data_IF_988649377712
#
_entry.id   IF_988649377712
#
_cell.length_a   1.000
_cell.length_b   1.000
_cell.length_c   1.000
_cell.angle_alpha   90.00
_cell.angle_beta   90.00
_cell.angle_gamma   90.00
#
_symmetry.space_group_name_H-M   'P 1'
#
loop_
_entity.id
_entity.type
_entity.pdbx_description
1 polymer ?
#
# COMPACT_ATOMS: atom_id res chain seq x y z
N UNK A 1 24.85 -42.82 56.11
CA UNK A 1 26.19 -43.54 55.57
C UNK A 1 25.59 -44.05 53.91
N UNK A 2 26.78 -43.41 53.38
CA UNK A 2 26.85 -43.85 51.95
C UNK A 2 25.99 -44.37 50.99
N UNK A 3 25.82 -43.65 49.85
CA UNK A 3 25.92 -44.13 48.28
C UNK A 3 25.56 -45.51 48.00
N UNK A 4 24.50 -45.35 47.04
CA UNK A 4 24.80 -45.53 45.40
C UNK A 4 23.91 -46.95 44.72
N UNK A 5 23.77 -46.92 44.00
CA UNK A 5 23.35 -48.00 42.55
C UNK A 5 22.43 -48.63 42.84
N UNK A 6 20.87 -48.81 41.77
CA UNK A 6 20.99 -49.08 40.50
C UNK A 6 19.73 -48.62 40.25
N UNK A 7 19.88 -48.66 38.51
CA UNK A 7 18.97 -48.22 37.61
C UNK A 7 17.53 -48.89 37.95
N UNK A 8 16.20 -47.69 37.35
CA UNK A 8 15.55 -47.98 36.13
C UNK A 8 14.68 -49.05 36.19
N UNK A 9 13.25 -49.28 35.93
CA UNK A 9 12.35 -49.30 35.39
C UNK A 9 11.37 -49.46 35.38
N UNK A 10 10.15 -48.75 35.71
CA UNK A 10 8.66 -48.86 35.27
C UNK A 10 7.54 -49.97 35.28
N UNK A 11 6.63 -49.53 35.53
CA UNK A 11 5.39 -48.75 35.50
C UNK A 11 3.96 -48.91 36.30
N UNK A 12 3.15 -47.62 36.46
CA UNK A 12 2.36 -47.69 37.34
C UNK A 12 0.88 -47.45 36.50
N UNK A 13 0.19 -48.28 36.84
CA UNK A 13 -1.21 -47.56 37.69
C UNK A 13 -2.28 -46.46 36.78
N UNK A 14 -3.01 -46.15 36.12
CA UNK A 14 -4.44 -46.77 36.32
C UNK A 14 -5.74 -46.11 36.70
N UNK A 15 -6.82 -46.21 36.46
CA UNK A 15 -8.35 -45.98 37.82
C UNK A 15 -9.73 -45.83 36.53
N UNK A 16 -10.72 -46.58 36.64
CA UNK A 16 -11.52 -46.39 36.27
C UNK A 16 -12.44 -45.92 37.11
N UNK A 17 -13.16 -45.05 36.34
CA UNK A 17 -14.70 -44.70 37.20
C UNK A 17 -16.54 -45.24 36.27
N UNK A 18 -17.30 -46.16 36.01
CA UNK A 18 -17.75 -46.05 35.30
C UNK A 18 -19.60 -45.93 36.33
N UNK A 19 -20.21 -44.76 36.23
CA UNK A 19 -22.37 -45.29 35.98
C UNK A 19 -22.99 -44.32 34.61
N UNK A 20 -23.90 -44.64 34.68
CA UNK A 20 -24.89 -45.62 35.03
C UNK A 20 -26.00 -45.55 34.14
N UNK A 21 -26.51 -46.32 33.73
CA UNK A 21 -28.04 -46.90 33.29
C UNK A 21 -28.53 -46.75 31.95
N UNK A 22 -28.40 -47.71 30.93
CA UNK A 22 -29.44 -48.06 30.16
C UNK A 22 -30.74 -48.97 30.77
N UNK A 23 -31.76 -48.43 30.63
CA UNK A 23 -33.04 -49.88 30.22
C UNK A 23 -34.31 -49.66 29.05
N UNK A 24 -34.26 -50.75 28.49
CA UNK A 24 -35.51 -50.83 27.59
C UNK A 24 -36.79 -50.75 27.75
N UNK A 25 -37.64 -50.50 26.58
CA UNK A 25 -38.32 -51.45 26.10
C UNK A 25 -39.31 -50.82 24.81
N UNK A 26 -39.48 -52.27 24.33
CA UNK A 26 -40.22 -52.28 23.09
C UNK A 26 -41.75 -51.89 22.69
N UNK A 27 -41.89 -51.60 21.57
CA UNK A 27 -43.03 -52.25 20.74
C UNK A 27 -44.02 -51.64 19.74
N UNK A 28 -44.04 -52.54 18.69
CA UNK A 28 -44.59 -52.11 17.33
C UNK A 28 -46.20 -51.16 16.52
N UNK A 29 -46.02 -50.92 15.73
CA UNK A 29 -46.89 -50.96 14.60
C UNK A 29 -47.39 -49.38 13.86
N UNK A 30 -47.33 -49.50 12.66
CA UNK A 30 -48.34 -48.96 11.57
C UNK A 30 -48.38 -47.38 11.09
N UNK A 31 -47.72 -47.18 10.15
CA UNK A 31 -48.05 -46.29 9.02
C UNK A 31 -47.32 -44.66 9.32
N UNK A 32 -46.60 -44.34 8.49
CA UNK A 32 -46.99 -44.70 6.47
C UNK A 32 -46.67 -43.01 6.46
N UNK A 33 -45.73 -43.53 5.39
CA UNK A 33 -45.69 -41.95 4.15
C UNK A 33 -44.61 -40.58 4.81
N UNK A 34 -43.49 -40.66 4.02
CA UNK A 34 -42.75 -39.75 3.16
C UNK A 34 -42.07 -38.46 3.96
N UNK A 35 -41.08 -38.18 4.57
CA UNK A 35 -40.22 -37.61 3.83
C UNK A 35 -38.77 -37.97 4.32
N UNK A 36 -37.88 -38.71 3.63
CA UNK A 36 -36.73 -38.34 3.20
C UNK A 36 -36.26 -37.18 1.91
N UNK A 37 -35.47 -36.53 1.93
CA UNK A 37 -33.99 -35.72 1.37
C UNK A 37 -34.00 -34.66 1.77
N UNK A 38 -32.69 -34.68 1.96
CA UNK A 38 -31.87 -33.59 2.60
C UNK A 38 -31.96 -32.04 2.95
N UNK A 39 -31.53 -31.32 3.98
CA UNK A 39 -30.37 -31.74 4.79
C UNK A 39 -29.21 -31.54 4.10
N UNK A 40 -29.67 -29.92 2.99
CA UNK A 40 -28.31 -29.81 2.35
C UNK A 40 -28.32 -28.33 1.99
N UNK A 41 -29.04 -27.44 3.08
CA UNK A 41 -28.99 -26.03 2.90
C UNK A 41 -28.29 -25.08 3.75
N UNK A 42 -27.63 -25.79 4.31
CA UNK A 42 -26.16 -25.65 5.60
C UNK A 42 -24.74 -25.84 5.30
N UNK A 43 -24.55 -24.98 3.92
CA UNK A 43 -23.48 -25.13 3.37
C UNK A 43 -22.96 -23.17 3.25
N UNK A 44 -22.07 -23.14 4.18
CA UNK A 44 -21.44 -21.80 4.67
C UNK A 44 -21.77 -20.68 3.73
N UNK A 45 -22.89 -19.69 4.39
CA UNK A 45 -22.25 -18.33 4.92
C UNK A 45 -21.02 -17.94 5.23
N UNK A 46 -19.21 -18.25 4.71
CA UNK A 46 -18.60 -17.62 5.03
C UNK A 46 -18.34 -16.32 5.18
N UNK A 47 -18.99 -15.84 6.30
CA UNK A 47 -19.42 -13.94 6.22
C UNK A 47 -17.77 -13.73 5.74
N UNK A 48 -18.21 -12.45 4.32
CA UNK A 48 -16.89 -11.96 4.18
C UNK A 48 -16.15 -10.91 4.86
N UNK A 49 -14.64 -11.15 5.56
CA UNK A 49 -14.41 -10.87 6.24
C UNK A 49 -13.20 -9.52 5.84
N UNK A 50 -13.03 -9.74 4.20
CA UNK A 50 -12.17 -8.93 3.53
C UNK A 50 -13.05 -8.17 2.55
N UNK A 51 -12.60 -7.49 1.77
CA UNK A 51 -13.13 -7.15 0.40
C UNK A 51 -12.19 -6.20 -0.11
N UNK A 52 -12.20 -6.47 -1.44
CA UNK A 52 -11.04 -5.82 -2.65
C UNK A 52 -11.89 -4.48 -3.08
N UNK A 53 -11.43 -3.57 -3.20
CA UNK A 53 -11.82 -2.56 -4.36
C UNK A 53 -10.76 -1.79 -5.40
N UNK A 54 -11.00 -1.22 -6.16
CA UNK A 54 -10.37 -0.83 -7.46
C UNK A 54 -11.30 0.10 -8.28
N UNK A 55 -10.87 1.24 -8.32
CA UNK A 55 -10.80 2.49 -8.74
C UNK A 55 -9.85 2.81 -9.79
N UNK A 56 -10.20 3.57 -11.01
CA UNK A 56 -8.74 3.88 -11.82
C UNK A 56 -9.59 5.60 -12.58
N UNK A 57 -8.06 6.32 -12.77
CA UNK A 57 -8.08 7.75 -13.46
C UNK A 57 -7.18 7.45 -14.55
N UNK A 58 -8.00 7.85 -15.86
CA UNK A 58 -7.44 7.99 -17.21
C UNK A 58 -6.79 9.53 -17.43
N UNK A 59 -5.28 9.61 -17.52
CA UNK A 59 -4.70 10.64 -18.10
C UNK A 59 -4.92 10.47 -19.39
N UNK A 60 -3.72 11.71 -20.17
CA UNK A 60 -3.38 11.53 -21.43
C UNK A 60 -3.10 10.31 -21.98
N UNK A 61 -1.10 10.19 -20.99
CA UNK A 61 -0.51 9.50 -21.41
C UNK A 61 -1.01 7.92 -20.54
N UNK A 62 -1.20 7.65 -19.28
CA UNK A 62 -1.85 6.87 -18.16
C UNK A 62 -3.14 6.63 -17.74
N UNK A 63 -2.86 5.24 -17.32
CA UNK A 63 -3.92 4.62 -16.40
C UNK A 63 -3.37 4.36 -15.14
N UNK A 64 -4.23 5.23 -14.47
CA UNK A 64 -3.61 5.02 -12.83
C UNK A 64 -4.61 4.07 -12.17
N UNK A 65 -4.33 3.10 -11.41
CA UNK A 65 -5.32 2.10 -10.57
C UNK A 65 -5.10 2.27 -9.81
N UNK A 66 -5.95 2.56 -8.53
CA UNK A 66 -5.93 3.04 -7.05
C UNK A 66 -6.66 1.45 -6.61
N UNK A 67 -6.43 0.73 -5.91
CA UNK A 67 -6.56 -0.46 -5.04
C UNK A 67 -6.78 -0.75 -3.43
N UNK A 68 -7.75 -0.94 -3.06
CA UNK A 68 -7.62 -1.31 -1.48
C UNK A 68 -8.09 -2.93 -1.22
N UNK A 69 -7.45 -3.69 0.22
CA UNK A 69 -8.08 -4.88 0.68
C UNK A 69 -8.43 -3.98 1.94
N UNK A 70 -9.25 -4.37 2.30
CA UNK A 70 -10.42 -3.60 3.43
C UNK A 70 -10.65 -4.88 4.55
N UNK A 71 -10.14 -4.66 5.60
CA UNK A 71 -11.41 -5.57 6.71
C UNK A 71 -12.21 -4.95 7.53
N UNK A 72 -13.76 -6.23 6.71
CA UNK A 72 -14.80 -5.83 7.51
C UNK A 72 -15.22 -6.67 8.99
N UNK A 73 -14.22 -7.15 9.66
CA UNK A 73 -14.46 -8.13 10.53
C UNK A 73 -13.99 -7.04 11.43
N UNK A 74 -14.57 -7.68 12.95
CA UNK A 74 -14.24 -7.58 14.22
C UNK A 74 -12.82 -7.27 14.96
N UNK A 75 -11.99 -8.48 14.18
CA UNK A 75 -10.78 -8.39 14.57
C UNK A 75 -9.51 -8.00 13.88
N UNK A 76 -8.69 -8.11 14.11
CA UNK A 76 -7.15 -7.91 13.32
C UNK A 76 -6.89 -8.39 12.94
N UNK A 77 -6.77 -8.62 11.64
CA UNK A 77 -6.22 -10.23 10.62
C UNK A 77 -4.44 -10.05 10.38
N UNK A 78 -4.01 -11.05 10.34
CA UNK A 78 -2.76 -10.74 9.77
C UNK A 78 -2.37 -11.68 8.54
N UNK A 79 -2.02 -10.84 7.58
CA UNK A 79 -2.04 -11.27 6.46
C UNK A 79 -0.52 -11.55 5.66
N UNK A 80 0.06 -12.74 5.55
CA UNK A 80 1.11 -13.30 5.54
C UNK A 80 1.13 -13.28 3.68
N UNK A 81 2.25 -12.71 2.93
CA UNK A 81 2.74 -12.14 1.72
C UNK A 81 3.81 -13.40 1.51
N UNK A 82 3.81 -14.22 0.41
CA UNK A 82 5.31 -14.86 0.61
C UNK A 82 6.32 -14.60 -0.49
N UNK A 83 6.40 -12.94 -0.74
CA UNK A 83 7.23 -12.63 -1.37
C UNK A 83 7.08 -10.85 -0.94
N UNK A 84 7.79 -10.16 -1.36
CA UNK A 84 7.65 -8.53 -1.42
C UNK A 84 6.64 -8.28 -2.81
N UNK A 85 6.12 -9.04 -3.77
CA UNK A 85 5.27 -8.73 -4.21
C UNK A 85 3.46 -8.83 -3.94
N UNK A 86 2.74 -8.27 -3.52
CA UNK A 86 1.76 -7.76 -2.31
C UNK A 86 0.57 -8.35 -3.48
N UNK A 87 0.92 -7.97 -4.80
CA UNK A 87 -0.73 -8.10 -5.60
C UNK A 87 -0.56 -8.22 -7.22
N UNK A 88 -1.00 -8.99 -7.95
CA UNK A 88 -1.21 -8.48 -9.29
C UNK A 88 -2.13 -7.81 -9.82
N UNK A 89 -1.64 -7.14 -11.08
CA UNK A 89 -2.59 -6.01 -11.75
C UNK A 89 -2.50 -7.04 -13.04
N UNK A 90 -3.55 -6.51 -13.64
CA UNK A 90 -3.37 -7.45 -15.42
C UNK A 90 -4.68 -6.98 -16.27
N UNK A 91 -4.17 -6.02 -17.06
CA UNK A 91 -5.26 -5.52 -18.01
C UNK A 91 -5.30 -6.12 -19.18
N UNK A 92 -6.57 -6.46 -19.70
CA UNK A 92 -6.94 -6.96 -20.90
C UNK A 92 -7.89 -6.01 -21.60
N UNK A 93 -7.38 -6.43 -22.90
CA UNK A 93 -8.26 -5.64 -24.29
C UNK A 93 -9.98 -6.41 -24.17
N UNK A 94 -10.96 -6.17 -25.29
CA UNK A 94 -11.80 -6.28 -25.32
C UNK A 94 -12.03 -7.84 -25.92
N UNK A 95 -11.20 -8.37 -26.35
CA UNK A 95 -10.26 -9.76 -26.82
C UNK A 95 -10.23 -10.69 -25.87
N UNK A 96 -9.63 -10.17 -24.73
CA UNK A 96 -9.47 -10.90 -23.24
C UNK A 96 -7.85 -10.94 -23.32
N UNK A 97 -7.28 -10.67 -24.11
CA UNK A 97 -5.50 -10.50 -24.65
C UNK A 97 -5.71 -9.88 -23.74
N UNK A 98 -4.53 -9.93 -22.78
CA UNK A 98 -3.15 -9.58 -22.05
C UNK A 98 -2.10 -8.21 -22.56
N UNK A 99 -2.63 -7.20 -22.30
CA UNK A 99 -2.04 -5.89 -23.02
C UNK A 99 -0.87 -5.69 -21.69
N UNK A 100 -1.28 -5.83 -20.70
CA UNK A 100 -0.46 -5.38 -19.23
C UNK A 100 -0.48 -6.13 -18.10
N UNK A 101 0.90 -6.60 -17.39
CA UNK A 101 1.03 -7.34 -16.19
C UNK A 101 2.17 -6.77 -15.21
N UNK A 102 1.42 -6.23 -14.20
CA UNK A 102 2.31 -5.59 -13.30
C UNK A 102 3.76 -6.10 -12.93
N UNK A 103 4.08 -7.72 -12.81
CA UNK A 103 4.81 -8.69 -12.71
C UNK A 103 5.83 -8.49 -13.52
N UNK A 104 5.41 -8.07 -15.01
CA UNK A 104 6.24 -8.22 -16.07
C UNK A 104 7.28 -7.14 -15.94
N UNK A 105 8.67 -7.56 -16.12
CA UNK A 105 9.85 -7.04 -15.98
C UNK A 105 10.38 -6.90 -14.26
N UNK A 106 9.61 -6.88 -13.19
CA UNK A 106 9.81 -6.56 -12.18
C UNK A 106 10.54 -8.20 -11.37
N UNK A 107 11.63 -7.74 -10.42
CA UNK A 107 12.06 -8.62 -9.87
C UNK A 107 11.47 -8.48 -8.11
N UNK A 108 11.12 -8.95 -7.04
CA UNK A 108 10.59 -9.35 -5.85
C UNK A 108 11.58 -9.77 -5.08
N UNK A 109 11.52 -9.43 -3.89
CA UNK A 109 12.01 -10.21 -2.62
C UNK A 109 11.74 -11.28 -2.51
N UNK A 110 12.23 -12.89 -1.96
CA UNK A 110 11.63 -13.69 -1.61
C UNK A 110 11.29 -14.03 -0.31
N UNK A 111 11.38 -12.64 0.59
CA UNK A 111 10.99 -12.51 1.85
C UNK A 111 9.47 -12.78 2.64
N UNK A 112 9.40 -13.40 3.30
CA UNK A 112 8.00 -13.71 3.69
C UNK A 112 8.20 -12.09 4.26
N UNK A 113 6.54 -11.53 3.89
CA UNK A 113 6.11 -9.93 4.79
C UNK A 113 4.45 -10.52 5.29
N UNK A 114 5.02 -10.05 6.48
CA UNK A 114 3.39 -9.68 7.30
C UNK A 114 2.99 -9.11 7.70
N UNK A 115 1.58 -8.40 6.99
CA UNK A 115 0.31 -7.05 7.04
C UNK A 115 -0.52 -7.29 8.04
N UNK A 116 -0.62 -6.42 8.82
CA UNK A 116 -1.93 -6.43 10.00
C UNK A 116 -2.39 -5.63 9.27
N UNK A 117 -3.64 -5.75 9.43
CA UNK A 117 -5.04 -4.66 9.31
C UNK A 117 -6.15 -5.16 10.14
N UNK A 118 -6.43 -3.70 11.42
CA UNK A 118 -7.25 -3.77 12.50
C UNK A 118 -8.54 -3.38 11.79
N UNK A 119 -9.67 -3.92 12.33
CA UNK A 119 -11.11 -3.46 12.11
C UNK A 119 -11.47 -1.98 11.21
N UNK A 120 -11.78 -2.22 10.20
CA UNK A 120 -12.30 -1.17 9.51
C UNK A 120 -10.84 -0.65 8.46
N UNK A 121 -9.96 -1.22 8.91
CA UNK A 121 -8.55 -1.08 8.07
C UNK A 121 -8.52 -0.95 6.74
N UNK A 122 -7.39 -0.75 5.76
CA UNK A 122 -7.49 -1.25 4.55
C UNK A 122 -5.80 -1.14 4.20
N UNK A 123 -5.15 -2.12 3.54
CA UNK A 123 -3.99 -2.32 3.32
C UNK A 123 -4.07 -1.38 1.44
N UNK A 124 -3.68 -0.63 0.87
CA UNK A 124 -3.42 0.48 -0.18
C UNK A 124 -2.40 0.44 -0.87
N UNK A 125 -2.90 -0.08 -2.76
CA UNK A 125 -1.40 0.36 -3.43
C UNK A 125 -2.16 0.97 -4.32
N UNK A 126 -0.90 1.40 -5.63
CA UNK A 126 -1.44 1.69 -6.39
C UNK A 126 -0.74 1.31 -8.04
N UNK A 127 -1.04 1.47 -9.08
CA UNK A 127 -0.02 0.59 -10.19
C UNK A 127 -0.43 1.98 -11.09
N UNK A 128 0.69 2.00 -12.37
CA UNK A 128 0.23 3.13 -13.21
C UNK A 128 0.62 2.08 -14.48
N UNK A 129 -0.15 1.94 -15.88
CA UNK A 129 -0.15 1.61 -17.43
C UNK A 129 -0.08 2.85 -18.22
N UNK A 130 0.98 3.15 -18.77
CA UNK A 130 1.41 3.75 -19.73
C UNK A 130 0.97 3.63 -20.82
N UNK A 131 -0.71 2.79 -21.28
CA UNK A 131 -0.99 2.21 -22.31
C UNK A 131 -0.36 1.78 -23.23
N UNK A 132 0.66 1.11 -23.26
CA UNK A 132 1.40 0.57 -24.23
C UNK A 132 1.45 -1.09 -23.63
N UNK A 133 0.84 -1.92 -24.82
CA UNK A 133 0.84 -3.22 -24.91
C UNK A 133 2.29 -3.93 -24.80
N UNK A 134 2.49 -4.86 -24.63
CA UNK A 134 3.82 -5.97 -23.94
C UNK A 134 4.95 -5.68 -25.57
N UNK A 135 4.27 -5.30 -26.61
CA UNK A 135 4.99 -5.34 -27.31
C UNK A 135 5.55 -3.30 -27.31
N UNK A 136 4.95 -2.65 -26.27
CA UNK A 136 5.57 -1.78 -26.43
C UNK A 136 4.40 -0.70 -27.26
N UNK A 137 4.03 -0.86 -27.97
CA UNK A 137 2.68 -0.18 -28.84
C UNK A 137 1.96 0.65 -27.81
N UNK A 138 1.13 1.65 -27.87
CA UNK A 138 0.22 2.07 -27.92
C UNK A 138 -0.76 1.45 -28.35
N UNK A 139 -1.78 0.82 -26.63
CA UNK A 139 -2.73 0.46 -26.83
C UNK A 139 -4.15 1.14 -28.02
N UNK A 140 -5.27 0.90 -28.33
CA UNK A 140 -6.38 1.48 -29.44
C UNK A 140 -7.01 1.95 -28.52
N UNK A 141 -8.12 2.98 -28.40
CA UNK A 141 -9.19 3.31 -27.51
C UNK A 141 -10.16 1.82 -27.79
N UNK A 142 -10.86 2.17 -26.46
CA UNK A 142 -12.21 0.97 -26.55
C UNK A 142 -11.85 0.25 -25.44
N UNK A 143 -12.47 -0.44 -25.04
CA UNK A 143 -12.91 -1.34 -23.65
C UNK A 143 -11.95 -2.19 -23.05
N UNK A 144 -11.49 -2.11 -21.76
CA UNK A 144 -10.55 -2.75 -21.58
C UNK A 144 -11.01 -3.16 -19.75
N UNK A 145 -10.53 -4.03 -18.95
CA UNK A 145 -10.76 -4.59 -18.39
C UNK A 145 -9.27 -5.03 -17.33
N UNK A 146 -9.61 -4.47 -16.29
CA UNK A 146 -8.22 -4.22 -14.96
C UNK A 146 -8.36 -5.83 -14.43
N UNK A 147 -7.76 -6.24 -13.77
CA UNK A 147 -7.99 -7.94 -13.04
C UNK A 147 -7.06 -7.71 -11.84
N UNK A 148 -7.28 -7.48 -10.42
CA UNK A 148 -6.40 -7.46 -9.50
C UNK A 148 -6.14 -7.94 -8.70
N UNK A 149 -5.52 -9.03 -8.47
CA UNK A 149 -5.53 -10.19 -7.25
C UNK A 149 -4.32 -9.58 -5.84
N UNK A 150 -4.89 -9.91 -4.89
CA UNK A 150 -4.15 -9.56 -3.65
C UNK A 150 -3.54 -11.06 -3.05
N UNK A 151 -1.85 -11.01 -3.60
CA UNK A 151 -1.15 -12.47 -3.42
C UNK A 151 -0.99 -12.78 -1.84
N UNK A 152 -2.00 -12.90 -0.82
CA UNK A 152 -1.75 -13.37 0.53
C UNK A 152 -1.98 -15.19 0.43
N UNK A 153 -1.22 -15.57 1.25
CA UNK A 153 -0.13 -17.09 0.98
C UNK A 153 -1.63 -17.78 2.34
N UNK A 154 -2.34 -18.77 1.92
CA UNK A 154 -2.99 -19.76 2.59
C UNK A 154 -1.65 -20.13 4.17
N UNK A 155 -2.74 -19.77 5.13
CA UNK A 155 -1.97 -20.22 6.73
C UNK A 155 -2.36 -21.96 6.86
N UNK A 156 -2.11 -22.75 6.92
CA UNK A 156 -2.21 -24.44 7.40
C UNK A 156 -3.56 -23.96 8.33
N UNK A 157 -3.52 -23.43 9.41
CA UNK A 157 -4.22 -23.40 10.51
C UNK A 157 -5.40 -22.43 10.73
N UNK A 158 -5.24 -21.69 9.90
CA UNK A 158 -5.93 -20.06 9.72
C UNK A 158 -7.51 -20.53 8.86
N UNK A 159 -7.92 -19.27 9.16
CA UNK A 159 -9.54 -19.14 8.42
C UNK A 159 -9.28 -19.30 6.82
N UNK A 160 -9.42 -20.03 6.06
CA UNK A 160 -9.83 -19.91 4.54
C UNK A 160 -10.04 -18.65 4.00
N UNK A 161 -9.53 -18.09 3.67
CA UNK A 161 -10.01 -16.21 3.04
C UNK A 161 -10.39 -17.03 1.51
N UNK A 162 -11.76 -16.55 1.25
CA UNK A 162 -12.05 -17.43 -0.42
C UNK A 162 -11.54 -16.11 -1.26
N UNK A 163 -10.98 -17.00 -2.83
CA UNK A 163 -10.49 -16.01 -3.38
C UNK A 163 -11.02 -14.92 -4.00
N UNK A 164 -12.07 -14.67 -4.00
CA UNK A 164 -13.57 -13.31 -4.61
C UNK A 164 -13.18 -12.48 -3.26
N UNK A 165 -12.75 -12.52 -1.89
CA UNK A 165 -12.37 -11.45 -1.38
C UNK A 165 -10.55 -10.60 -1.87
N UNK A 166 -9.92 -11.63 -2.41
CA UNK A 166 -8.88 -11.09 -2.53
C UNK A 166 -8.93 -10.39 -4.38
N UNK A 167 -9.94 -10.53 -4.77
CA UNK A 167 -9.48 -10.13 -6.21
C UNK A 167 -10.98 -9.39 -6.58
N UNK A 168 -10.75 -8.42 -7.32
CA UNK A 168 -11.42 -7.12 -7.65
C UNK A 168 -11.16 -6.69 -9.72
N UNK A 169 -12.51 -6.72 -10.10
CA UNK A 169 -11.93 -6.27 -11.77
C UNK A 169 -12.78 -5.08 -11.92
N UNK A 170 -12.40 -4.29 -12.50
CA UNK A 170 -13.21 -3.11 -13.26
C UNK A 170 -12.88 -2.86 -14.64
N UNK A 171 -14.19 -2.56 -14.81
CA UNK A 171 -13.81 -2.67 -16.65
C UNK A 171 -14.04 -0.29 -16.62
N UNK A 172 -13.18 -0.03 -18.03
CA UNK A 172 -13.08 1.06 -18.38
C UNK A 172 -12.50 1.24 -19.73
N UNK A 173 -12.72 2.75 -20.71
CA UNK A 173 -12.68 2.65 -21.57
C UNK A 173 -11.91 3.50 -21.88
N UNK A 174 -11.08 3.45 -22.75
CA UNK A 174 -9.64 4.50 -23.31
C UNK A 174 -10.68 5.81 -24.08
N UNK A 175 -10.05 6.77 -24.22
CA UNK A 175 -10.94 7.50 -25.03
C UNK A 175 -10.30 7.76 -26.07
N UNK A 176 -11.12 8.10 -27.44
CA UNK A 176 -10.54 8.32 -28.95
C UNK A 176 -9.48 10.09 -28.60
N UNK A 177 -8.13 9.48 -29.08
CA UNK A 177 -7.10 10.58 -28.83
C UNK A 177 -7.56 11.80 -29.77
N UNK A 178 -7.74 12.45 -29.01
CA UNK A 178 -8.15 13.61 -29.89
C UNK A 178 -6.82 14.50 -30.78
N UNK A 179 -6.94 14.82 -31.93
CA UNK A 179 -6.06 15.32 -32.36
C UNK A 179 -6.00 17.00 -31.42
N UNK A 180 -4.44 17.35 -31.01
CA UNK A 180 -4.23 18.67 -30.00
C UNK A 180 -4.32 19.54 -30.72
N UNK A 181 -5.59 20.26 -30.62
CA UNK A 181 -6.29 21.96 -31.19
C UNK A 181 -5.73 22.38 -29.69
N UNK A 182 -5.04 23.33 -29.27
CA UNK A 182 -5.01 23.95 -28.52
C UNK A 182 -6.26 25.21 -28.52
N UNK A 183 -6.88 24.96 -27.90
CA UNK A 183 -7.86 26.24 -27.41
C UNK A 183 -9.03 26.06 -26.20
N UNK A 184 -9.36 26.61 -25.05
CA UNK A 184 -10.03 26.59 -24.51
C UNK A 184 -11.47 25.73 -24.18
N UNK A 185 -11.27 25.63 -22.68
CA UNK A 185 -11.90 25.80 -21.45
C UNK A 185 -13.99 25.17 -21.89
N UNK A 186 -13.77 24.14 -21.16
CA UNK A 186 -15.62 23.89 -20.92
C UNK A 186 -16.23 22.82 -20.09
N UNK A 187 -16.20 23.52 -19.03
CA UNK A 187 -16.44 22.83 -18.14
C UNK A 187 -17.88 22.18 -17.78
N UNK A 188 -18.24 20.53 -18.04
CA UNK A 188 -19.48 20.00 -17.61
C UNK A 188 -19.10 19.32 -16.84
N UNK A 189 -19.75 19.75 -15.85
CA UNK A 189 -20.22 19.24 -14.70
C UNK A 189 -21.61 18.41 -15.13
N UNK A 190 -21.81 17.04 -14.49
CA UNK A 190 -22.77 16.17 -14.44
C UNK A 190 -22.94 15.85 -12.64
N UNK A 191 -24.42 17.06 -12.81
CA UNK A 191 -24.74 16.50 -10.96
C UNK A 191 -25.60 15.12 -10.96
N UNK A 192 -25.30 14.47 -9.97
CA UNK A 192 -26.11 13.37 -8.98
C UNK A 192 -26.73 14.01 -7.72
N UNK A 193 -27.59 14.67 -7.25
CA UNK A 193 -27.98 14.63 -6.36
C UNK A 193 -28.02 13.64 -5.13
N UNK A 194 -27.79 13.64 -4.14
CA UNK A 194 -27.53 13.29 -2.95
C UNK A 194 -28.77 11.77 -1.99
N UNK A 195 -28.34 11.05 -1.42
CA UNK A 195 -29.24 10.38 -0.71
C UNK A 195 -28.43 10.65 0.82
N UNK A 196 -28.74 11.17 1.89
CA UNK A 196 -28.92 11.02 3.34
C UNK A 196 -28.22 10.16 4.16
N UNK A 197 -27.92 11.55 5.21
CA UNK A 197 -26.80 10.87 6.10
C UNK A 197 -26.52 9.34 6.77
N UNK A 198 -25.86 8.79 7.00
CA UNK A 198 -25.30 7.87 8.13
C UNK A 198 -23.56 8.00 8.83
N UNK A 199 -23.12 8.64 9.42
CA UNK A 199 -21.83 9.15 9.59
C UNK A 199 -20.72 7.66 9.63
N UNK A 200 -20.39 7.33 8.57
CA UNK A 200 -19.31 6.70 8.93
C UNK A 200 -17.93 7.45 8.07
N UNK A 201 -16.92 7.91 8.62
CA UNK A 201 -15.49 8.09 7.88
C UNK A 201 -15.17 7.29 7.09
N UNK A 202 -15.43 6.97 5.98
CA UNK A 202 -15.13 6.59 4.97
C UNK A 202 -13.75 7.35 4.08
N UNK A 203 -12.45 6.94 4.14
CA UNK A 203 -11.25 7.57 4.01
C UNK A 203 -11.33 7.98 2.94
N UNK A 204 -11.90 9.03 1.75
CA UNK A 204 -11.80 9.30 0.90
C UNK A 204 -10.39 9.13 -0.10
N UNK A 205 -10.19 8.74 -1.05
CA UNK A 205 -8.58 9.03 -1.84
C UNK A 205 -8.89 9.93 -2.10
N UNK A 206 -8.01 10.94 -1.78
CA UNK A 206 -7.73 12.42 -3.01
C UNK A 206 -7.50 11.78 -3.73
N UNK A 207 -8.21 12.33 -5.39
CA UNK A 207 -7.43 12.47 -6.61
C UNK A 207 -6.40 12.96 -6.75
N UNK A 208 -5.71 12.76 -8.00
CA UNK A 208 -4.55 13.49 -7.90
C UNK A 208 -4.59 15.23 -8.49
N UNK A 209 -6.19 15.04 -9.27
CA UNK A 209 -6.38 16.87 -9.63
C UNK A 209 -6.71 17.52 -8.11
N UNK A 210 -7.59 16.87 -7.32
CA UNK A 210 -7.99 17.58 -6.62
C UNK A 210 -6.85 18.04 -5.03
N UNK A 211 -5.90 17.03 -5.20
CA UNK A 211 -4.56 17.05 -4.15
C UNK A 211 -3.54 17.81 -5.01
N UNK A 212 -3.91 18.45 -5.95
CA UNK A 212 -2.56 19.50 -6.48
C UNK A 212 -3.50 20.02 -6.10
N UNK A 213 -4.91 20.71 -7.01
CA UNK A 213 -5.42 21.97 -5.92
C UNK A 213 -5.07 21.96 -4.83
N UNK A 214 -5.24 21.34 -3.69
CA UNK A 214 -4.86 21.74 -2.40
C UNK A 214 -3.61 21.70 -1.72
N UNK A 215 -2.14 21.34 -2.30
CA UNK A 215 -1.16 21.34 -1.83
C UNK A 215 -0.01 21.92 -2.56
N UNK A 216 0.21 22.18 -3.99
CA UNK A 216 0.66 22.11 -5.19
C UNK A 216 1.31 23.48 -4.51
N UNK A 217 1.11 24.86 -4.24
CA UNK A 217 1.88 25.74 -3.83
C UNK A 217 2.70 25.48 -2.17
N UNK A 218 2.07 24.52 -1.47
CA UNK A 218 2.57 24.78 -0.27
C UNK A 218 3.75 23.70 -0.55
N UNK A 219 3.56 22.53 -1.33
CA UNK A 219 4.88 21.60 -1.18
C UNK A 219 6.12 22.21 -2.12
N UNK A 220 5.76 23.26 -3.53
CA UNK A 220 6.63 24.33 -3.83
C UNK A 220 7.30 24.85 -2.90
N UNK A 221 6.89 25.27 -2.06
CA UNK A 221 7.49 26.62 -0.78
C UNK A 221 8.36 25.74 0.08
N UNK A 222 7.78 24.42 0.36
CA UNK A 222 8.75 23.08 0.91
C UNK A 222 9.66 22.64 0.08
N UNK A 223 9.71 22.64 -0.97
CA UNK A 223 11.18 22.38 -1.68
C UNK A 223 11.83 23.74 -1.86
N UNK A 224 11.36 25.03 -2.46
CA UNK A 224 12.04 25.79 -2.08
C UNK A 224 12.90 25.66 -1.22
N UNK A 225 12.46 26.25 0.19
CA UNK A 225 12.98 26.04 1.70
C UNK A 225 14.23 24.91 1.59
N UNK A 226 13.53 23.82 1.26
CA UNK A 226 14.68 22.60 1.00
C UNK A 226 15.67 22.91 0.24
N UNK A 227 15.55 23.27 -0.73
CA UNK A 227 17.11 23.32 -2.12
C UNK A 227 17.80 24.73 -1.45
N UNK A 228 16.98 25.90 -0.83
CA UNK A 228 18.04 26.54 -0.15
C UNK A 228 18.74 26.46 1.17
N UNK A 229 18.23 25.50 1.86
CA UNK A 229 18.96 25.19 3.30
C UNK A 229 17.89 25.94 4.24
N UNK A 230 16.80 26.66 3.82
CA UNK A 230 16.27 27.57 4.85
C UNK A 230 15.51 26.73 6.04
N UNK A 231 16.41 26.45 6.88
CA UNK A 231 15.72 26.31 8.08
C UNK A 231 14.82 26.48 8.67
N UNK A 232 14.69 27.92 8.76
CA UNK A 232 13.56 28.63 9.25
C UNK A 232 12.41 28.77 9.43
N UNK A 233 12.57 28.50 7.45
CA UNK A 233 11.41 28.56 6.46
C UNK A 233 10.91 27.13 6.96
N UNK A 234 11.66 26.05 6.71
CA UNK A 234 11.14 24.58 6.41
C UNK A 234 10.70 24.47 7.66
N UNK A 235 10.74 24.34 8.61
CA UNK A 235 10.52 24.60 10.61
C UNK A 235 8.46 25.18 10.27
N UNK A 236 8.25 26.13 10.11
CA UNK A 236 7.04 26.64 9.42
C UNK A 236 5.99 26.12 9.31
N UNK A 237 6.50 24.75 7.85
CA UNK A 237 5.56 23.02 7.72
C UNK A 237 5.52 22.42 8.46
N UNK A 238 6.17 22.80 9.13
CA UNK A 238 6.63 21.17 9.82
C UNK A 238 4.96 20.77 10.59
N UNK A 239 4.70 19.74 10.63
CA UNK A 239 3.72 19.11 11.79
C UNK A 239 3.66 19.86 13.03
N UNK A 240 2.75 20.20 14.07
CA UNK A 240 3.63 20.80 15.18
C UNK A 240 3.80 19.46 16.00
N UNK A 241 2.67 18.48 15.85
CA UNK A 241 2.94 17.62 16.84
C UNK A 241 3.41 16.65 16.58
N UNK A 242 3.30 16.06 15.31
CA UNK A 242 4.05 14.64 15.08
C UNK A 242 5.50 14.70 14.35
N UNK A 243 5.92 16.14 14.19
CA UNK A 243 6.95 16.83 13.47
C UNK A 243 7.30 16.01 11.68
N UNK A 244 8.58 15.94 11.57
CA UNK A 244 8.54 15.66 10.46
C UNK A 244 9.37 14.06 10.15
N UNK A 245 9.20 13.15 9.29
CA UNK A 245 10.04 11.89 9.39
C UNK A 245 10.80 11.70 8.35
N UNK A 246 11.67 11.56 8.48
CA UNK A 246 12.69 10.75 7.50
C UNK A 246 13.23 9.47 7.27
N UNK A 247 12.45 8.87 5.93
CA UNK A 247 12.46 7.40 5.21
C UNK A 247 13.37 7.47 4.07
N UNK A 248 14.73 6.91 4.33
CA UNK A 248 15.73 7.03 3.44
C UNK A 248 15.25 6.07 2.46
N UNK A 249 14.18 5.00 1.91
CA UNK A 249 14.13 4.46 0.82
C UNK A 249 12.33 4.39 1.13
N UNK A 250 11.74 3.97 0.35
CA UNK A 250 10.05 3.71 0.25
C UNK A 250 9.55 3.22 1.58
N UNK A 251 9.93 2.65 2.29
CA UNK A 251 9.45 1.69 3.06
C UNK A 251 9.32 2.41 4.40
N UNK A 252 8.33 3.36 4.93
CA UNK A 252 7.78 4.20 6.10
C UNK A 252 8.09 2.78 7.60
N UNK A 253 9.46 3.32 8.14
CA UNK A 253 9.70 2.61 9.30
C UNK A 253 9.04 3.10 10.61
N UNK A 254 7.88 3.08 11.31
CA UNK A 254 7.40 3.94 12.46
C UNK A 254 7.91 3.50 13.58
N UNK A 255 8.78 2.86 13.68
CA UNK A 255 9.68 2.54 14.94
C UNK A 255 11.19 2.61 14.76
N UNK A 256 11.61 2.87 13.62
CA UNK A 256 13.57 3.29 13.01
C UNK A 256 13.76 4.61 12.50
N UNK A 257 12.27 5.27 11.80
CA UNK A 257 12.77 6.11 10.81
C UNK A 257 12.69 7.53 12.06
N UNK A 258 13.59 8.37 11.79
CA UNK A 258 13.60 9.51 12.60
C UNK A 258 12.70 10.61 12.40
N UNK A 259 12.23 11.07 13.66
CA UNK A 259 11.65 12.61 13.68
C UNK A 259 11.97 13.66 14.25
N UNK A 260 12.33 14.39 13.31
CA UNK A 260 11.93 16.02 13.48
C UNK A 260 11.30 16.77 14.02
N UNK A 261 11.29 17.84 15.25
CA UNK A 261 10.24 18.45 15.29
C UNK A 261 10.50 19.91 14.62
N UNK A 262 9.47 20.59 14.41
CA UNK A 262 9.71 22.02 13.95
C UNK A 262 11.14 22.81 14.72
N UNK A 263 11.24 22.47 15.89
CA UNK A 263 12.01 23.42 16.55
C UNK A 263 13.71 22.43 16.24
N UNK A 264 13.71 21.12 16.25
CA UNK A 264 15.04 20.64 15.62
C UNK A 264 15.21 20.98 14.35
N UNK A 265 14.13 20.94 12.94
CA UNK A 265 14.43 21.31 12.48
C UNK A 265 15.28 22.68 11.73
N UNK A 266 14.81 23.86 12.73
CA UNK A 266 15.61 24.64 12.36
C UNK A 266 17.20 25.20 12.82
N UNK A 267 17.56 23.87 13.27
CA UNK A 267 18.93 23.64 13.66
C UNK A 267 19.35 22.48 12.78
N UNK A 268 18.60 22.08 11.74
CA UNK A 268 18.87 20.87 11.36
C UNK A 268 20.10 20.53 10.21
N UNK A 269 20.76 21.51 9.81
CA UNK A 269 21.59 21.56 8.55
C UNK A 269 22.93 22.24 9.32
N UNK A 270 23.00 22.94 10.54
CA UNK A 270 24.09 23.37 11.28
C UNK A 270 24.29 21.84 12.40
N UNK A 271 23.16 20.82 12.75
CA UNK A 271 23.54 19.81 13.54
C UNK A 271 24.49 19.10 12.99
N UNK A 272 25.80 18.91 13.90
CA UNK A 272 27.26 18.38 13.72
C UNK A 272 27.10 16.57 14.35
N UNK A 273 25.63 16.30 15.15
CA UNK A 273 24.92 14.88 15.71
C UNK A 273 24.79 13.80 14.65
N UNK A 274 25.79 13.20 14.58
CA UNK A 274 25.21 11.58 13.50
C UNK A 274 24.02 10.66 14.12
N UNK A 275 23.63 9.75 13.19
CA UNK A 275 22.19 9.49 13.38
C UNK A 275 22.20 8.31 12.71
N UNK A 276 21.88 7.34 13.52
CA UNK A 276 21.76 6.27 12.37
C UNK A 276 20.38 6.51 11.81
N UNK A 277 20.18 6.44 10.45
CA UNK A 277 19.07 7.17 9.68
C UNK A 277 18.40 5.35 9.33
N UNK A 278 19.12 4.48 9.16
CA UNK A 278 18.67 3.22 8.43
C UNK A 278 19.75 2.24 8.17
N UNK A 279 19.87 1.82 6.81
CA UNK A 279 20.59 0.84 6.17
C UNK A 279 20.64 1.09 4.47
N UNK A 280 21.42 0.75 3.89
CA UNK A 280 21.46 0.85 2.32
C UNK A 280 21.19 0.26 2.06
N UNK A 281 20.51 0.11 0.93
CA UNK A 281 19.55 -0.83 0.39
C UNK A 281 20.84 -1.75 -0.61
N UNK A 282 20.60 -2.87 -0.58
CA UNK A 282 21.66 -3.84 -1.60
C UNK A 282 22.60 -4.20 -0.27
N UNK A 283 23.61 -3.60 0.51
CA UNK A 283 24.62 -3.70 1.10
C UNK A 283 24.47 -4.02 2.22
N UNK A 284 23.23 -3.04 2.99
CA UNK A 284 23.05 -3.71 4.05
C UNK A 284 23.42 -3.13 5.20
N UNK A 285 24.97 -1.90 4.61
CA UNK A 285 25.53 -1.14 5.59
C UNK A 285 24.82 0.16 6.21
N UNK A 286 25.19 0.34 7.83
CA UNK A 286 24.86 1.80 8.33
C UNK A 286 24.78 3.16 7.78
N UNK A 287 23.85 3.51 7.38
CA UNK A 287 23.48 4.79 7.16
C UNK A 287 24.09 5.87 8.31
N UNK A 288 25.07 5.97 8.85
CA UNK A 288 25.69 6.77 9.80
C UNK A 288 25.98 7.94 9.59
N UNK A 289 25.25 9.12 9.23
CA UNK A 289 25.37 10.26 8.80
C UNK A 289 24.70 11.88 10.07
N UNK A 290 25.24 12.30 9.82
CA UNK A 290 24.70 13.72 10.37
C UNK A 290 24.02 14.40 9.10
N UNK A 291 22.61 14.92 9.71
CA UNK A 291 21.78 15.87 8.99
C UNK A 291 21.92 16.46 7.71
N UNK A 292 23.24 17.29 7.91
CA UNK A 292 23.15 17.97 6.40
C UNK A 292 23.91 16.77 5.92
N UNK A 293 24.90 15.63 5.89
CA UNK A 293 25.02 14.78 5.28
C UNK A 293 24.07 14.01 4.62
N UNK A 294 22.95 13.48 5.71
CA UNK A 294 21.46 12.97 4.89
C UNK A 294 20.80 13.87 3.98
N UNK A 295 20.94 15.26 4.20
CA UNK A 295 20.32 15.87 2.96
C UNK A 295 21.01 15.83 1.69
N UNK A 296 22.30 15.93 1.64
CA UNK A 296 23.00 15.77 0.53
C UNK A 296 22.84 14.19 -0.28
N UNK A 297 22.37 13.60 0.46
CA UNK A 297 22.68 12.05 0.09
C UNK A 297 21.31 11.80 -0.20
N UNK A 298 20.59 11.98 0.47
CA UNK A 298 18.93 11.11 0.04
C UNK A 298 17.91 12.29 0.19
N UNK A 299 17.78 13.30 0.63
CA UNK A 299 17.27 14.65 0.50
C UNK A 299 16.87 15.41 -0.78
N UNK A 300 18.36 16.00 -1.10
CA UNK A 300 19.11 16.85 -2.55
C UNK A 300 20.04 16.10 -3.27
N UNK A 301 19.74 14.97 -3.59
CA UNK A 301 20.52 13.94 -4.50
C UNK A 301 20.23 14.36 -5.86
N UNK A 302 19.32 14.64 -5.98
CA UNK A 302 19.43 15.66 -6.81
C UNK A 302 18.50 16.99 -7.53
N UNK A 303 18.50 17.47 -8.53
CA UNK A 303 17.57 18.78 -8.74
C UNK A 303 15.96 18.72 -8.45
N UNK A 304 15.65 18.41 -6.97
CA UNK A 304 14.12 17.97 -7.22
C UNK A 304 13.29 19.32 -7.69
N UNK A 305 13.63 20.30 -7.50
CA UNK A 305 12.80 21.69 -7.56
C UNK A 305 12.56 21.63 -8.65
N UNK A 306 13.31 21.13 -9.96
CA UNK A 306 12.97 20.81 -11.39
C UNK A 306 12.99 19.65 -12.20
N UNK A 307 12.33 18.90 -11.15
CA UNK A 307 11.96 17.56 -12.08
C UNK A 307 10.91 17.74 -12.85
N UNK A 308 11.51 16.84 -14.02
CA UNK A 308 10.19 16.78 -15.19
C UNK A 308 8.81 16.47 -15.08
N UNK A 309 9.03 15.93 -13.89
CA UNK A 309 7.48 14.84 -13.41
C UNK A 309 7.28 15.48 -11.99
N UNK A 310 6.36 15.44 -11.59
CA UNK A 310 5.38 16.05 -10.39
C UNK A 310 3.90 15.10 -10.32
N UNK A 311 4.35 14.53 -9.15
CA UNK A 311 2.99 13.46 -8.91
C UNK A 311 1.98 13.78 -7.73
N UNK A 312 0.63 13.96 -7.22
CA UNK A 312 0.37 14.06 -6.63
C UNK A 312 -0.71 13.31 -6.20
N UNK A 313 -0.99 12.74 -5.02
CA UNK A 313 -1.16 10.94 -4.60
C UNK A 313 -1.20 10.10 -6.33
N UNK A 314 -0.30 10.30 -6.53
CA UNK A 314 0.31 9.52 -7.82
C UNK A 314 1.79 9.02 -7.42
N UNK A 315 1.78 7.98 -7.21
CA UNK A 315 3.20 7.14 -7.41
C UNK A 315 3.95 6.90 -8.65
N UNK A 316 4.47 7.80 -9.24
CA UNK A 316 5.58 7.99 -10.37
C UNK A 316 6.66 6.93 -10.30
N UNK A 317 7.62 6.67 -9.51
CA UNK A 317 8.30 5.61 -9.35
C UNK A 317 8.21 4.06 -9.49
N UNK A 318 8.48 3.67 -10.22
CA UNK A 318 8.21 2.21 -10.18
C UNK A 318 9.67 1.40 -9.47
N UNK A 319 9.71 0.75 -8.68
CA UNK A 319 10.65 -0.02 -7.98
C UNK A 319 10.09 -1.39 -7.33
N UNK A 320 11.49 -2.32 -6.77
CA UNK A 320 10.73 -3.58 -6.22
C UNK A 320 10.82 -3.37 -4.80
N UNK A 321 10.75 -2.08 -4.12
CA UNK A 321 11.05 -1.58 -2.71
C UNK A 321 10.01 -1.70 -2.12
N UNK A 322 9.11 -2.62 -1.05
CA UNK A 322 7.92 -2.53 -0.25
C UNK A 322 7.74 -1.03 0.30
N UNK A 323 6.17 -0.63 -0.23
CA UNK A 323 5.73 0.63 -0.08
C UNK A 323 4.69 0.60 0.80
N UNK A 324 4.45 1.41 2.14
CA UNK A 324 2.96 1.54 2.81
C UNK A 324 3.34 2.98 3.24
N UNK A 325 3.37 4.16 2.46
CA UNK A 325 3.12 5.64 2.45
C UNK A 325 1.73 5.66 3.13
N UNK A 326 0.88 5.32 2.06
CA UNK A 326 -0.92 5.33 2.29
C UNK A 326 -0.96 4.84 3.88
N UNK A 327 -0.40 3.95 4.21
CA UNK A 327 -1.01 3.06 5.53
C UNK A 327 -0.48 3.62 6.63
N UNK A 328 0.70 4.24 6.70
CA UNK A 328 1.38 5.05 7.83
C UNK A 328 0.77 6.36 8.31
N UNK A 329 0.15 7.18 7.32
CA UNK A 329 0.16 8.68 7.41
C UNK A 329 -1.19 8.87 7.16
N UNK A 330 -2.04 9.74 8.26
CA UNK A 330 -3.34 9.51 7.94
C UNK A 330 -3.98 10.68 7.32
N UNK A 331 -5.24 10.16 5.98
CA UNK A 331 -5.23 10.83 5.20
C UNK A 331 -4.27 11.57 4.15
N UNK A 332 -3.15 11.02 3.99
CA UNK A 332 -2.07 12.17 3.61
C UNK A 332 -2.46 12.60 2.38
N UNK A 333 -1.77 13.82 1.68
CA UNK A 333 -1.45 14.01 0.61
C UNK A 333 0.01 13.76 0.29
N UNK A 334 0.71 13.14 -0.44
CA UNK A 334 1.44 12.91 -0.86
C UNK A 334 2.08 13.37 -2.37
N UNK A 335 3.42 14.12 -2.43
CA UNK A 335 3.70 14.65 -3.77
C UNK A 335 5.19 14.30 -4.22
N UNK A 336 5.41 13.75 -4.89
CA UNK A 336 6.43 13.11 -5.27
C UNK A 336 7.27 13.76 -6.74
N UNK A 337 8.03 14.44 -6.80
CA UNK A 337 9.16 15.03 -7.54
C UNK A 337 9.99 13.84 -7.89
N UNK A 338 10.03 13.18 -9.63
CA UNK A 338 10.39 12.25 -9.91
C UNK A 338 11.21 12.60 -11.78
N UNK A 339 12.78 11.79 -11.48
CA UNK A 339 13.25 11.98 -12.39
C UNK A 339 13.25 10.79 -13.04
N UNK A 340 12.55 10.48 -14.11
CA UNK A 340 13.14 8.74 -15.04
C UNK A 340 14.37 8.43 -15.31
N UNK A 341 15.35 8.92 -14.58
CA UNK A 341 16.88 8.85 -15.46
C UNK A 341 17.20 9.82 -15.67
N UNK A 342 18.67 10.19 -15.86
CA UNK A 342 19.98 10.60 -16.12
C UNK A 342 20.26 10.88 -17.58
N UNK A 343 21.35 9.62 -17.36
CA UNK A 343 21.69 9.03 -18.23
C UNK A 343 21.43 8.38 -19.15
N UNK A 344 20.85 8.25 -20.43
CA UNK A 344 20.21 7.30 -21.38
C UNK A 344 21.19 6.03 -21.38
N UNK A 345 22.74 6.02 -20.81
CA UNK A 345 23.56 4.58 -20.90
C UNK A 345 22.54 3.44 -19.81
N UNK A 346 22.46 4.01 -18.74
CA UNK A 346 22.05 3.22 -17.56
C UNK A 346 19.83 2.95 -18.10
N UNK A 347 19.64 3.11 -19.34
CA UNK A 347 18.25 2.93 -19.52
C UNK A 347 17.23 2.97 -18.91
N UNK A 348 17.14 3.97 -18.21
CA UNK A 348 16.30 4.71 -16.64
C UNK A 348 16.65 3.90 -15.59
N UNK A 349 17.71 3.27 -15.23
CA UNK A 349 18.02 2.77 -13.98
C UNK A 349 18.79 2.94 -12.97
N UNK A 350 18.86 4.69 -13.61
CA UNK A 350 19.30 5.98 -12.80
C UNK A 350 18.20 6.83 -12.05
N UNK A 351 16.94 6.43 -12.28
CA UNK A 351 15.83 7.32 -11.71
C UNK A 351 16.14 7.42 -9.87
N UNK A 352 15.67 8.56 -10.05
CA UNK A 352 15.35 8.99 -8.21
C UNK A 352 14.27 9.68 -8.51
N UNK A 353 13.96 9.99 -7.13
CA UNK A 353 12.08 10.49 -6.43
C UNK A 353 12.54 10.58 -5.41
N UNK A 354 11.23 12.26 -5.11
CA UNK A 354 11.50 12.50 -3.15
C UNK A 354 10.01 12.58 -3.64
N UNK A 355 9.65 12.09 -2.08
CA UNK A 355 7.89 12.62 -2.01
C UNK A 355 8.09 13.57 -0.19
N UNK A 356 7.75 13.91 -0.76
CA UNK A 356 6.81 14.99 0.68
C UNK A 356 5.72 14.74 0.84
N UNK A 357 5.11 14.28 2.10
CA UNK A 357 3.86 13.83 2.43
C UNK A 357 3.21 14.73 3.73
N UNK A 358 2.39 15.05 3.64
CA UNK A 358 1.51 16.42 4.06
C UNK A 358 0.13 15.07 5.13
N UNK A 359 0.09 15.84 5.94
CA UNK A 359 -1.18 15.20 6.99
C UNK A 359 -1.64 16.91 7.26
N UNK A 360 -3.23 17.01 7.20
CA UNK A 360 -3.88 18.19 7.88
C UNK A 360 -3.97 18.40 9.58
N UNK A 361 -3.85 19.30 9.69
CA UNK A 361 -3.82 19.85 11.04
C UNK A 361 -3.95 21.09 11.25
N UNK A 362 -5.52 20.90 12.03
CA UNK A 362 -6.65 22.09 12.36
C UNK A 362 -7.28 22.30 10.57
N UNK A 363 -6.86 23.61 9.81
CA UNK A 363 -7.41 23.95 8.76
C UNK A 363 -6.24 23.85 7.71
N UNK A 364 -4.71 23.38 8.21
CA UNK A 364 -3.48 23.76 7.38
C UNK A 364 -2.66 22.41 7.25
N UNK A 365 -2.64 22.08 5.60
CA UNK A 365 -1.39 21.26 5.41
C UNK A 365 0.01 21.23 5.56
N UNK A 366 0.34 20.46 6.93
CA UNK A 366 1.55 20.25 7.27
C UNK A 366 2.69 19.10 6.82
N UNK A 367 4.01 19.18 6.54
CA UNK A 367 4.90 18.37 6.25
C UNK A 367 5.11 17.77 7.21
N UNK A 368 5.05 16.41 7.18
CA UNK A 368 5.18 15.40 8.54
C UNK A 368 5.59 13.88 7.79
N UNK A 369 6.38 13.82 6.68
CA UNK A 369 7.24 13.10 5.70
C UNK A 369 8.10 13.43 4.72
N UNK A 370 9.33 13.44 4.58
CA UNK A 370 10.44 12.82 3.51
C UNK A 370 10.41 11.93 3.43
N UNK A 371 10.53 11.21 2.06
CA UNK A 371 10.91 10.10 1.87
C UNK A 371 11.71 9.79 0.37
N UNK A 372 12.63 9.33 0.65
CA UNK A 372 13.81 9.32 -0.78
C UNK A 372 13.11 7.88 -1.39
N UNK A 373 12.98 8.05 -2.91
CA UNK A 373 13.20 6.42 -3.74
C UNK A 373 14.54 6.42 -4.34
N UNK A 374 14.98 5.22 -5.31
CA UNK A 374 15.80 5.81 -6.36
C UNK A 374 15.76 4.08 -6.92
N UNK A 375 16.81 4.05 -8.05
CA UNK A 375 16.50 2.90 -8.90
C UNK A 375 18.32 2.57 -7.29
N UNK A 376 17.74 0.97 -6.62
CA UNK A 376 18.87 0.82 -5.81
C UNK A 376 18.99 -1.15 -6.40
N UNK A 377 19.49 -1.60 -7.40
CA UNK A 377 20.27 -3.28 -7.73
C UNK A 377 20.55 -2.86 -9.35
#
# INVERSE_FOLDING_TARGET
MKKKHLRNIFMVVGIIVVSLLLFLSQVHKVGGSNSGTTKTEQLSSTRRQLSTSCNYQITEDKVIFDFALTNHSSKALVLPFGSGQQFELVVKDEKGEEVYRYSDGKFFTLALVYKQINPGEALRWQDQWDRRDKAGNLVRPGRYRAEVEVLVIPEEDGDKIEDRQLRTTIEFTLPESQPVDEQESGEKTVKGEPPVASGERESKIISSAEAKAMIANTATAVMQALGAKDAEKLAEYVHPVKGVRFTPYTYVDTERDLVFTSNDIRNFFNNQRRYLWGYYDGSGEEIMLTPGEYYERFIYSADFINAPQIGYNQVLSSGNALENQFEVYENPIIVEYYFPGFDPAYEGMDWQSLRLVFEKYEDEWRLTGIIHNQWTI
#
